data_IF_109163511050
#
_entry.id   IF_109163511050
#
_cell.length_a   1.000
_cell.length_b   1.000
_cell.length_c   1.000
_cell.angle_alpha   90.00
_cell.angle_beta   90.00
_cell.angle_gamma   90.00
#
_symmetry.space_group_name_H-M   'P 1'
#
loop_
_entity.id
_entity.type
_entity.pdbx_description
1 polymer ?
#
# COMPACT_ATOMS: atom_id res chain seq x y z
N UNK A 1 2.77 16.06 -17.93
CA UNK A 1 2.75 14.61 -17.74
C UNK A 1 2.10 14.40 -16.32
N UNK A 2 1.01 13.51 -16.11
CA UNK A 2 0.73 13.13 -14.77
C UNK A 2 1.12 12.06 -14.06
N UNK A 3 1.95 12.50 -13.29
CA UNK A 3 3.48 11.98 -12.70
C UNK A 3 2.58 11.19 -11.54
N UNK A 4 1.42 10.77 -11.35
CA UNK A 4 0.57 9.79 -10.27
C UNK A 4 0.90 8.00 -10.49
N UNK A 5 1.19 7.47 -9.73
CA UNK A 5 1.75 5.74 -9.92
C UNK A 5 0.71 5.53 -8.72
N UNK A 6 0.02 4.42 -8.99
CA UNK A 6 -0.74 3.38 -8.16
C UNK A 6 0.23 1.55 -7.79
N UNK A 7 0.17 1.31 -6.73
CA UNK A 7 0.43 0.51 -6.43
C UNK A 7 -0.45 -0.31 -5.33
N UNK A 8 -0.57 -1.89 -5.79
CA UNK A 8 -1.63 -2.71 -4.65
C UNK A 8 -1.25 -3.72 -4.57
N UNK A 9 -1.46 -4.36 -3.56
CA UNK A 9 -1.08 -5.59 -2.88
C UNK A 9 -2.45 -6.16 -2.61
N UNK A 10 -2.98 -7.52 -2.21
CA UNK A 10 -3.96 -8.64 -1.99
C UNK A 10 -3.43 -9.13 -0.68
N UNK A 11 -4.08 -9.07 0.60
CA UNK A 11 -3.96 -9.88 2.20
C UNK A 11 -5.26 -10.27 2.26
N UNK A 12 -5.30 -11.78 2.40
CA UNK A 12 -6.49 -12.44 2.68
C UNK A 12 -7.75 -11.70 1.57
N UNK A 13 -8.62 -11.48 1.59
CA UNK A 13 -9.89 -11.37 1.11
C UNK A 13 -9.82 -9.18 0.65
N UNK A 14 -8.86 -8.84 0.92
CA UNK A 14 -8.41 -7.25 0.90
C UNK A 14 -8.10 -6.94 0.13
N UNK A 15 -8.10 -5.93 -0.92
CA UNK A 15 -7.05 -5.48 -2.01
C UNK A 15 -6.86 -3.71 -1.07
N UNK A 16 -5.22 -3.73 -1.07
CA UNK A 16 -4.75 -2.26 0.20
C UNK A 16 -4.06 -1.53 -1.53
N UNK A 17 -4.14 -0.25 -1.44
CA UNK A 17 -3.69 0.74 -2.56
C UNK A 17 -2.88 1.73 -2.18
N UNK A 18 -1.94 2.00 -2.45
CA UNK A 18 -1.09 3.35 -2.22
C UNK A 18 -0.95 3.90 -3.63
N UNK A 19 -2.08 5.37 -3.77
CA UNK A 19 -1.90 6.07 -4.66
C UNK A 19 -1.19 7.35 -4.42
N UNK A 20 0.07 7.47 -4.80
CA UNK A 20 0.67 8.33 -4.83
C UNK A 20 1.65 9.36 -5.85
N UNK A 21 2.36 10.58 -5.64
CA UNK A 21 3.02 11.17 -6.84
C UNK A 21 4.15 10.92 -6.94
N UNK A 22 4.54 10.11 -8.18
CA UNK A 22 5.74 9.50 -8.76
C UNK A 22 6.95 10.48 -9.07
N UNK A 23 6.35 11.24 -9.38
CA UNK A 23 7.38 12.64 -8.97
C UNK A 23 7.97 13.20 -7.58
N UNK A 24 7.32 12.75 -7.11
CA UNK A 24 7.95 13.48 -5.60
C UNK A 24 8.22 12.09 -4.72
N UNK A 25 7.62 11.20 -4.77
CA UNK A 25 8.17 9.65 -3.64
C UNK A 25 8.38 8.94 -4.58
N UNK A 26 9.90 8.71 -4.69
CA UNK A 26 10.48 7.37 -5.29
C UNK A 26 9.52 5.93 -4.93
N UNK A 27 9.56 5.09 -5.77
CA UNK A 27 8.75 3.42 -5.93
C UNK A 27 9.05 2.94 -4.85
N UNK A 28 10.67 2.76 -4.60
CA UNK A 28 10.53 2.16 -3.43
C UNK A 28 10.14 2.68 -1.61
N UNK A 29 10.35 4.00 -1.84
CA UNK A 29 9.71 4.47 -0.88
C UNK A 29 8.19 4.33 -0.49
N UNK A 30 7.48 4.43 -1.78
CA UNK A 30 6.14 3.44 -1.77
C UNK A 30 6.26 2.16 -1.51
N UNK A 31 6.83 1.37 -1.92
CA UNK A 31 6.83 0.29 -1.73
C UNK A 31 6.78 -0.25 0.00
N UNK A 32 7.65 0.62 0.69
CA UNK A 32 8.16 0.33 1.77
C UNK A 32 6.60 0.75 2.57
N UNK A 33 6.16 1.61 2.22
CA UNK A 33 4.64 2.26 2.82
C UNK A 33 3.58 1.66 2.68
N UNK A 34 3.52 1.12 1.76
CA UNK A 34 2.63 -0.04 1.37
C UNK A 34 3.12 -1.63 2.30
N UNK A 35 4.24 -1.47 2.37
CA UNK A 35 4.72 -3.00 3.03
C UNK A 35 4.02 -2.57 4.34
N UNK A 36 4.14 -1.31 5.36
CA UNK A 36 3.71 -1.34 6.14
C UNK A 36 2.13 -1.21 6.76
N UNK A 37 1.37 -0.96 5.50
CA UNK A 37 0.35 -0.69 5.83
C UNK A 37 -0.38 -2.21 5.84
N UNK A 38 0.80 -2.87 4.94
CA UNK A 38 0.00 -4.12 4.82
C UNK A 38 0.22 -5.01 6.25
N UNK A 39 1.10 -4.76 7.00
CA UNK A 39 0.94 -5.48 8.03
C UNK A 39 0.15 -4.90 8.78
N UNK A 40 -0.55 -3.81 9.17
CA UNK A 40 -1.14 -2.97 10.05
C UNK A 40 -2.64 -3.35 9.71
N UNK A 41 -3.15 -3.81 8.48
CA UNK A 41 -4.17 -4.29 7.68
C UNK A 41 -4.43 -5.80 8.14
N UNK A 42 -3.11 -6.18 8.16
CA UNK A 42 -3.08 -7.72 8.35
C UNK A 42 -3.51 -8.02 10.10
N UNK A 43 -2.99 -6.98 10.50
CA UNK A 43 -2.78 -7.13 11.83
C UNK A 43 -4.48 -7.00 12.99
N UNK A 44 -5.25 -5.99 12.06
CA UNK A 44 -6.12 -5.52 12.62
C UNK A 44 -7.46 -6.94 11.59
N UNK A 45 -7.24 -7.31 10.45
CA UNK A 45 -8.12 -8.27 10.43
C UNK A 45 -8.04 -9.23 10.80
N UNK A 46 -6.79 -9.85 11.35
CA UNK A 46 -6.69 -11.07 12.50
C UNK A 46 -7.11 -10.97 13.96
N UNK A 47 -7.22 -9.57 14.43
CA UNK A 47 -7.49 -9.35 15.64
C UNK A 47 -9.02 -8.99 15.71
N UNK A 48 -10.12 -8.97 14.41
CA UNK A 48 -11.64 -9.08 14.14
C UNK A 48 -12.28 -10.33 14.25
N UNK A 49 -11.30 -11.34 14.03
CA UNK A 49 -11.72 -13.08 14.21
C UNK A 49 -11.87 -13.14 15.49
#
# INVERSE_FOLDING_TARGET
MCGHSLILEEINDLIIGLLYDSETLPEGMARLLLKQLREIAKEEYESGE
#
